data_IF_380352730801
#
_entry.id   IF_380352730801
#
_cell.length_a   1.000
_cell.length_b   1.000
_cell.length_c   1.000
_cell.angle_alpha   90.00
_cell.angle_beta   90.00
_cell.angle_gamma   90.00
#
_symmetry.space_group_name_H-M   'P 1'
#
loop_
_entity.id
_entity.type
_entity.pdbx_description
1 polymer ?
#
# COMPACT_ATOMS: atom_id res chain seq x y z
N UNK A 1 3.22 -12.27 -7.21
CA UNK A 1 2.99 -11.25 -8.16
C UNK A 1 4.25 -10.68 -7.07
N UNK A 2 5.37 -9.89 -7.76
CA UNK A 2 6.12 -9.17 -7.25
C UNK A 2 6.00 -7.50 -7.40
N UNK A 3 5.84 -6.67 -6.17
CA UNK A 3 5.90 -5.64 -6.07
C UNK A 3 6.93 -5.33 -5.52
N UNK A 4 7.95 -4.39 -5.95
CA UNK A 4 9.00 -3.87 -5.54
C UNK A 4 9.22 -2.11 -5.50
N UNK A 5 9.12 -1.78 -4.98
CA UNK A 5 9.12 0.30 -4.72
C UNK A 5 10.37 0.55 -4.21
N UNK A 6 10.89 1.45 -5.08
CA UNK A 6 11.67 2.13 -4.49
C UNK A 6 11.65 3.19 -3.71
N UNK A 7 12.09 4.04 -2.68
CA UNK A 7 11.89 5.00 -1.70
C UNK A 7 11.32 5.82 -2.44
N UNK A 8 11.57 6.52 -3.66
CA UNK A 8 10.79 7.75 -4.37
C UNK A 8 9.91 7.40 -4.19
N UNK A 9 9.08 5.95 -5.09
CA UNK A 9 8.08 5.63 -5.46
C UNK A 9 7.09 5.67 -4.54
N UNK A 10 7.73 4.96 -3.48
CA UNK A 10 6.69 4.92 -2.06
C UNK A 10 6.74 6.08 -1.33
N UNK A 11 7.48 7.01 -1.64
CA UNK A 11 6.99 8.26 -1.28
C UNK A 11 6.50 9.03 -1.87
N UNK A 12 5.98 9.18 -3.39
CA UNK A 12 5.22 9.63 -4.04
C UNK A 12 3.75 9.46 -3.56
N UNK A 13 3.37 8.22 -3.82
CA UNK A 13 2.51 6.96 -3.01
C UNK A 13 1.76 7.31 -1.87
N UNK A 14 2.56 7.37 -0.99
CA UNK A 14 2.56 8.32 0.55
C UNK A 14 1.75 9.81 0.58
N UNK A 15 2.44 10.12 -0.34
CA UNK A 15 2.09 12.19 -0.62
C UNK A 15 1.09 12.33 -0.97
N UNK A 16 0.49 11.51 -2.07
CA UNK A 16 -0.50 11.41 -2.56
C UNK A 16 -1.75 10.60 -1.47
N UNK A 17 -1.74 9.77 -0.72
CA UNK A 17 -2.32 9.20 0.11
C UNK A 17 -2.81 10.05 1.50
N UNK A 18 -1.55 11.15 1.94
CA UNK A 18 -1.34 12.37 3.19
C UNK A 18 -2.54 13.48 2.34
N UNK A 19 -2.09 13.90 1.27
CA UNK A 19 -3.05 14.25 0.81
C UNK A 19 -4.13 14.16 0.60
N UNK A 20 -4.68 13.08 0.49
CA UNK A 20 -6.36 12.53 0.41
C UNK A 20 -6.80 12.84 1.85
N UNK A 21 -5.97 12.06 2.71
CA UNK A 21 -6.61 12.03 4.09
C UNK A 21 -6.91 13.42 4.69
N UNK A 22 -6.18 14.44 4.17
CA UNK A 22 -5.85 16.34 4.83
C UNK A 22 -6.79 16.89 4.05
N UNK A 23 -7.31 16.12 2.96
CA UNK A 23 -8.56 16.94 2.09
C UNK A 23 -9.65 16.04 2.57
N UNK A 24 -10.07 15.00 3.00
CA UNK A 24 -11.22 14.35 2.82
C UNK A 24 -11.59 13.99 3.67
N UNK A 25 -10.68 14.02 4.88
CA UNK A 25 -11.23 13.37 6.34
C UNK A 25 -11.45 14.84 6.92
N UNK A 26 -12.57 14.70 7.97
CA UNK A 26 -12.57 15.96 8.93
C UNK A 26 -11.98 15.38 10.11
N UNK A 27 -10.50 16.16 10.16
CA UNK A 27 -9.83 15.94 11.41
C UNK A 27 -9.41 17.16 11.95
N UNK A 28 -9.00 16.97 13.26
CA UNK A 28 -9.08 18.19 14.27
C UNK A 28 -7.58 18.76 13.61
N UNK A 29 -7.45 20.15 14.11
CA UNK A 29 -6.15 20.82 13.39
C UNK A 29 -5.04 20.00 14.65
N UNK A 30 -5.25 19.18 15.72
CA UNK A 30 -4.10 18.68 15.98
C UNK A 30 -3.48 17.40 15.09
N UNK A 31 -5.05 16.95 14.22
CA UNK A 31 -4.69 15.62 13.66
C UNK A 31 -4.19 15.96 12.28
N UNK A 32 -4.62 17.01 11.65
CA UNK A 32 -3.44 17.83 10.38
C UNK A 32 -2.47 18.16 10.60
N UNK A 33 -1.87 18.63 11.87
CA UNK A 33 -0.57 19.28 12.28
C UNK A 33 0.40 17.59 12.57
N UNK A 34 0.13 16.64 13.15
CA UNK A 34 0.25 15.34 12.89
C UNK A 34 0.98 14.47 11.59
N UNK A 35 -0.29 14.89 10.65
CA UNK A 35 0.10 14.28 9.52
C UNK A 35 1.18 15.17 8.70
N UNK A 36 0.95 16.40 9.25
CA UNK A 36 1.78 17.31 7.99
C UNK A 36 3.72 16.93 8.73
N UNK A 37 3.39 16.51 9.98
CA UNK A 37 4.91 17.03 10.39
C UNK A 37 4.94 14.94 10.09
N UNK A 38 4.52 13.57 10.49
CA UNK A 38 4.87 12.84 9.45
C UNK A 38 5.24 12.93 7.89
N UNK A 39 4.45 13.72 7.13
CA UNK A 39 5.51 13.50 5.51
C UNK A 39 6.68 14.56 5.93
N UNK A 40 6.64 15.54 6.81
CA UNK A 40 7.80 15.90 6.95
C UNK A 40 9.48 15.25 7.01
N UNK A 41 8.98 14.30 8.36
CA UNK A 41 9.30 13.18 9.21
C UNK A 41 10.08 11.99 7.95
N UNK A 42 9.08 11.83 7.13
CA UNK A 42 9.76 10.66 6.08
C UNK A 42 9.61 11.17 4.51
N UNK A 43 10.60 12.21 4.30
CA UNK A 43 11.06 12.75 3.11
C UNK A 43 11.74 11.61 2.79
N UNK A 44 11.78 11.90 1.31
CA UNK A 44 12.38 11.02 0.40
C UNK A 44 14.03 11.11 0.60
N UNK A 45 14.92 9.39 1.22
CA UNK A 45 16.28 9.93 1.67
C UNK A 45 16.34 9.34 3.03
N UNK A 46 15.22 9.76 3.85
CA UNK A 46 15.37 9.10 5.28
C UNK A 46 15.40 7.76 5.48
N UNK A 47 16.03 7.76 6.46
CA UNK A 47 16.02 6.48 7.06
C UNK A 47 14.83 5.81 7.38
N UNK A 48 13.41 6.85 7.80
CA UNK A 48 12.02 6.39 8.21
C UNK A 48 11.35 6.01 7.00
N UNK A 49 11.25 6.77 5.76
CA UNK A 49 11.20 6.41 4.30
C UNK A 49 11.47 5.34 3.80
N UNK A 50 13.35 5.02 4.26
CA UNK A 50 13.64 3.46 3.68
C UNK A 50 12.48 2.35 4.12
N UNK A 51 12.58 2.38 5.58
CA UNK A 51 12.13 0.78 6.18
C UNK A 51 10.36 0.94 6.08
N UNK A 52 9.55 2.06 5.69
CA UNK A 52 8.42 2.17 5.49
C UNK A 52 8.49 1.43 3.98
N UNK A 53 9.45 2.12 2.69
CA UNK A 53 9.08 1.07 1.52
C UNK A 53 9.77 -0.17 1.79
N UNK A 54 10.33 -1.02 2.85
CA UNK A 54 10.39 -2.15 3.03
C UNK A 54 8.77 -3.34 3.64
N UNK A 55 8.50 -2.22 4.29
CA UNK A 55 7.09 -2.81 4.87
C UNK A 55 5.72 -2.41 3.91
N UNK A 56 6.07 -1.44 3.20
CA UNK A 56 5.21 -1.26 1.97
C UNK A 56 5.24 -2.64 1.06
N UNK A 57 6.38 -2.81 0.67
CA UNK A 57 6.67 -3.96 -0.19
C UNK A 57 6.33 -5.35 0.27
N UNK A 58 6.64 -5.44 1.80
CA UNK A 58 6.18 -6.74 1.91
C UNK A 58 4.74 -6.73 2.13
N UNK A 59 4.19 -5.52 2.69
CA UNK A 59 2.72 -6.07 2.61
C UNK A 59 1.68 -5.58 1.64
N UNK A 60 2.42 -5.17 0.44
CA UNK A 60 1.16 -5.69 -0.77
C UNK A 60 1.78 -6.41 -1.29
N UNK A 61 2.94 -6.74 -1.03
CA UNK A 61 3.62 -8.17 -2.00
C UNK A 61 2.37 -9.48 -1.23
N UNK A 62 2.44 -9.44 0.05
CA UNK A 62 1.62 -10.52 0.69
C UNK A 62 0.30 -10.86 0.25
N UNK A 63 -0.40 -9.55 0.31
CA UNK A 63 -2.06 -9.06 -0.39
C UNK A 63 -2.03 -9.58 -1.60
N UNK A 64 -1.31 -9.35 -2.55
CA UNK A 64 -1.05 -9.46 -4.17
C UNK A 64 -1.15 -10.88 -4.24
N UNK A 65 -0.06 -11.55 -3.52
CA UNK A 65 0.17 -13.48 -3.46
C UNK A 65 -1.22 -13.84 -3.26
N UNK A 66 -1.79 -13.02 -1.98
CA UNK A 66 -2.92 -13.97 -1.10
C UNK A 66 -3.91 -14.11 -2.11
N UNK A 67 -4.30 -12.62 -2.98
CA UNK A 67 -5.54 -12.55 -3.92
C UNK A 67 -5.13 -13.39 -5.27
N UNK A 68 -3.61 -13.08 -5.73
CA UNK A 68 -3.45 -14.26 -6.74
C UNK A 68 -3.85 -15.66 -6.77
N UNK A 69 -3.10 -16.20 -5.19
CA UNK A 69 -3.42 -17.42 -5.14
C UNK A 69 -4.94 -18.34 -4.93
N UNK A 70 -5.67 -16.77 -4.68
CA UNK A 70 -7.39 -17.12 -4.77
C UNK A 70 -7.73 -16.91 -6.18
N UNK A 71 -6.71 -17.33 -7.18
CA UNK A 71 -7.23 -17.40 -8.15
C UNK A 71 -6.89 -18.26 -8.85
N UNK A 72 -7.28 -19.34 -8.72
CA UNK A 72 -6.66 -20.97 -9.33
C UNK A 72 -7.09 -20.60 -10.68
N UNK A 73 -5.19 -20.49 -11.66
CA UNK A 73 -6.06 -20.10 -13.17
C UNK A 73 -5.94 -21.86 -13.42
N UNK A 74 -7.32 -22.05 -14.04
CA UNK A 74 -7.41 -23.41 -15.06
C UNK A 74 -7.68 -23.00 -16.80
N UNK A 75 -6.93 -23.59 -17.40
CA UNK A 75 -7.12 -23.17 -18.67
C UNK A 75 -7.72 -22.14 -19.29
N UNK A 76 -6.85 -21.32 -19.66
CA UNK A 76 -7.63 -20.07 -20.29
C UNK A 76 -8.58 -18.87 -19.62
N UNK A 77 -8.74 -19.53 -18.45
CA UNK A 77 -10.06 -18.29 -17.49
C UNK A 77 -9.48 -18.06 -15.72
N UNK A 78 -10.03 -17.15 -15.43
CA UNK A 78 -9.17 -17.03 -13.96
C UNK A 78 -10.79 -17.65 -12.96
N UNK A 79 -10.73 -18.18 -12.17
CA UNK A 79 -11.48 -18.76 -11.30
C UNK A 79 -11.19 -18.80 -10.24
N UNK A 80 -12.20 -17.70 -9.17
CA UNK A 80 -11.95 -17.44 -7.69
C UNK A 80 -11.84 -18.82 -6.86
N UNK A 81 -10.76 -18.80 -5.72
CA UNK A 81 -11.08 -19.82 -5.35
C UNK A 81 -12.74 -20.22 -4.33
N UNK A 82 -13.33 -19.65 -4.29
CA UNK A 82 -14.38 -19.56 -3.27
C UNK A 82 -15.54 -19.96 -4.33
N UNK A 83 -15.41 -20.15 -5.41
CA UNK A 83 -16.12 -20.79 -6.66
C UNK A 83 -16.00 -22.25 -6.60
N UNK A 84 -15.04 -22.64 -6.80
CA UNK A 84 -14.75 -24.00 -6.82
C UNK A 84 -14.89 -25.36 -5.55
N UNK A 85 -15.04 -24.83 -4.60
CA UNK A 85 -15.53 -25.30 -2.87
C UNK A 85 -16.97 -25.95 -3.43
N UNK A 86 -17.94 -25.77 -4.60
CA UNK A 86 -19.39 -26.08 -4.71
C UNK A 86 -19.80 -26.53 -5.58
N UNK A 87 -18.70 -27.57 -6.66
CA UNK A 87 -19.06 -27.89 -7.78
C UNK A 87 -18.46 -29.59 -7.66
#
# INVERSE_FOLDING_TARGET
MQVILEPDEAWSIMTLVVAQVLDQVELSDEGKASIRRWRSDHTEGTAEMADLTVSMNEALGTVLDERTTKLIRRKGWYVSSKEGAEA
#
